data_IF_920907140014
#
_entry.id   IF_920907140014
#
_cell.length_a   1.000
_cell.length_b   1.000
_cell.length_c   1.000
_cell.angle_alpha   90.00
_cell.angle_beta   90.00
_cell.angle_gamma   90.00
#
_symmetry.space_group_name_H-M   'P 1'
#
loop_
_entity.id
_entity.type
_entity.pdbx_description
1 polymer ?
#
# COMPACT_ATOMS: atom_id res chain seq x y z
N UNK A 1 -14.75 -1.21 -2.62
CA UNK A 1 -13.75 -0.36 -1.94
C UNK A 1 -13.14 -0.26 -0.69
N UNK A 2 -12.37 -0.26 -0.32
CA UNK A 2 -11.72 -0.27 1.79
C UNK A 2 -11.14 1.06 2.03
N UNK A 3 -11.73 1.35 3.48
CA UNK A 3 -11.91 2.56 4.24
C UNK A 3 -10.91 2.18 5.32
N UNK A 4 -10.00 3.24 5.32
CA UNK A 4 -9.74 2.93 7.10
C UNK A 4 -9.28 4.34 7.07
N UNK A 5 -9.86 4.70 8.36
CA UNK A 5 -9.82 6.13 8.73
C UNK A 5 -9.69 6.92 8.25
N UNK A 6 -11.33 7.13 6.95
CA UNK A 6 -11.41 8.29 6.50
C UNK A 6 -10.14 8.06 4.72
N UNK A 7 -9.39 7.11 4.92
CA UNK A 7 -8.94 7.29 2.90
C UNK A 7 -8.84 5.48 2.98
N UNK A 8 -9.63 6.00 1.44
CA UNK A 8 -10.12 4.87 0.36
C UNK A 8 -9.14 4.22 -0.23
N UNK A 9 -9.09 2.81 -0.49
CA UNK A 9 -8.13 1.99 -0.87
C UNK A 9 -8.93 0.72 -2.10
N UNK A 10 -8.01 0.91 -3.01
CA UNK A 10 -8.38 0.17 -4.50
C UNK A 10 -6.99 -0.54 -4.48
N UNK A 11 -7.65 -1.97 -5.01
CA UNK A 11 -6.29 -2.62 -5.33
C UNK A 11 -6.81 -3.92 -6.67
N UNK A 12 -5.79 -4.17 -7.59
CA UNK A 12 -6.48 -5.42 -8.13
C UNK A 12 -6.45 -6.61 -7.41
N UNK A 13 -6.97 -7.62 -7.60
CA UNK A 13 -6.98 -9.34 -6.74
C UNK A 13 -6.06 -9.64 -7.20
N UNK A 14 -5.55 -10.36 -7.99
CA UNK A 14 -4.84 -10.45 -8.98
C UNK A 14 -3.52 -9.88 -8.19
N UNK A 15 -3.06 -8.89 -8.47
CA UNK A 15 -1.86 -8.44 -7.66
C UNK A 15 -2.01 -8.65 -6.54
N UNK A 16 -2.90 -8.43 -5.72
CA UNK A 16 -2.98 -8.67 -4.35
C UNK A 16 -2.41 -10.09 -4.09
N UNK A 17 -3.00 -11.19 -4.71
CA UNK A 17 -3.20 -12.44 -4.25
C UNK A 17 -1.13 -12.95 -4.85
N UNK A 18 -0.85 -12.07 -5.81
CA UNK A 18 0.76 -12.25 -5.87
C UNK A 18 1.40 -11.74 -5.22
N UNK A 19 1.25 -10.47 -4.50
CA UNK A 19 1.94 -9.79 -3.70
C UNK A 19 1.58 -10.64 -2.01
N UNK A 20 1.16 -11.42 -1.86
CA UNK A 20 0.95 -12.43 -0.51
C UNK A 20 1.53 -13.36 -0.96
N UNK A 21 2.00 -14.28 -2.36
CA UNK A 21 2.79 -15.09 -2.57
C UNK A 21 3.75 -14.84 -2.70
N UNK A 22 4.79 -13.36 -3.30
CA UNK A 22 5.54 -13.08 -2.95
C UNK A 22 6.46 -12.95 -1.52
N UNK A 23 5.64 -12.04 -0.87
CA UNK A 23 6.20 -11.39 0.29
C UNK A 23 5.40 -11.50 1.18
N UNK A 24 4.59 -12.53 1.34
CA UNK A 24 3.82 -12.58 2.41
C UNK A 24 2.92 -12.37 3.02
N UNK A 25 2.46 -10.66 2.61
CA UNK A 25 1.14 -10.05 2.70
C UNK A 25 0.44 -9.65 1.71
N UNK A 26 -0.63 -9.50 1.78
CA UNK A 26 -2.19 -9.93 0.76
C UNK A 26 -1.84 -7.53 0.25
N UNK A 27 -2.42 -7.45 -0.68
CA UNK A 27 -2.23 -5.84 -0.75
C UNK A 27 -3.86 -5.29 0.52
N UNK A 28 -4.79 -6.04 0.76
CA UNK A 28 -5.68 -6.28 1.63
C UNK A 28 -5.06 -5.67 3.04
N UNK A 29 -4.51 -6.77 3.40
CA UNK A 29 -3.64 -6.83 4.69
C UNK A 29 -2.69 -5.63 4.85
N UNK A 30 -2.32 -5.47 3.55
CA UNK A 30 -1.54 -3.70 3.69
C UNK A 30 -1.70 -2.39 4.04
N UNK A 31 -3.23 -2.73 3.82
CA UNK A 31 -3.67 -1.23 4.20
C UNK A 31 -4.01 -0.69 5.83
N UNK A 32 -3.21 -2.37 6.69
CA UNK A 32 -3.40 -2.09 8.16
C UNK A 32 -2.38 -0.78 7.99
N UNK A 33 -1.56 -0.82 7.24
CA UNK A 33 0.03 -0.02 7.66
C UNK A 33 -0.67 1.44 8.13
N UNK A 34 -1.62 1.93 7.38
CA UNK A 34 -2.60 3.59 7.70
C UNK A 34 -3.50 3.92 9.25
N UNK A 35 -3.36 2.73 9.45
CA UNK A 35 -3.83 2.57 11.03
C UNK A 35 -2.73 3.12 11.97
N UNK A 36 -1.57 3.07 11.63
CA UNK A 36 -0.42 3.53 12.65
C UNK A 36 -0.07 4.74 11.67
N UNK A 37 1.31 5.65 12.64
CA UNK A 37 2.32 6.26 12.01
C UNK A 37 2.71 5.79 11.06
N UNK A 38 2.81 6.70 9.86
CA UNK A 38 3.50 6.45 8.24
C UNK A 38 4.48 7.29 7.96
N UNK A 39 5.16 6.99 7.41
CA UNK A 39 6.06 8.32 6.11
C UNK A 39 6.20 7.94 4.99
N UNK A 40 5.21 9.08 4.25
CA UNK A 40 5.65 8.53 3.00
C UNK A 40 5.99 9.33 2.11
N UNK A 41 6.83 9.18 0.56
CA UNK A 41 7.63 9.57 0.27
C UNK A 41 7.00 9.69 -1.03
N UNK A 42 7.55 10.35 -2.01
CA UNK A 42 7.73 10.13 -3.88
C UNK A 42 8.61 9.48 -4.39
N UNK A 43 7.71 8.85 -5.44
CA UNK A 43 8.18 7.66 -5.80
C UNK A 43 8.80 8.00 -7.84
N UNK A 44 9.77 8.01 -7.78
CA UNK A 44 10.21 8.47 -9.09
C UNK A 44 9.83 6.96 -9.96
N UNK A 45 8.72 7.13 -10.60
CA UNK A 45 7.97 6.11 -11.96
C UNK A 45 7.55 7.11 -12.67
N UNK A 46 8.27 6.87 -14.74
CA UNK A 46 7.96 7.63 -15.07
C UNK A 46 6.58 7.43 -15.85
N UNK A 47 5.79 8.17 -16.18
CA UNK A 47 4.06 8.48 -16.53
C UNK A 47 3.88 8.46 -15.49
N UNK A 48 3.57 8.12 -14.32
CA UNK A 48 2.58 7.68 -13.42
C UNK A 48 3.37 8.25 -12.11
N UNK A 49 2.16 8.88 -11.41
CA UNK A 49 2.57 9.54 -9.99
C UNK A 49 2.61 8.34 -9.00
N UNK A 50 3.28 7.74 -8.29
CA UNK A 50 3.67 6.73 -7.03
C UNK A 50 3.86 7.77 -5.86
N UNK A 51 3.99 6.85 -4.68
CA UNK A 51 3.99 7.47 -3.75
C UNK A 51 4.61 5.89 -2.97
N UNK A 52 5.19 6.10 -2.19
CA UNK A 52 5.49 5.24 -0.64
C UNK A 52 5.42 5.53 0.46
N UNK A 53 4.94 4.19 0.75
CA UNK A 53 4.39 4.19 2.21
C UNK A 53 5.34 3.48 3.38
N UNK A 54 5.83 4.02 4.13
CA UNK A 54 6.70 3.21 5.22
C UNK A 54 5.84 3.28 7.10
N UNK A 55 5.77 1.97 7.35
CA UNK A 55 4.91 1.79 8.60
C UNK A 55 5.43 0.75 8.96
N UNK A 56 4.60 0.34 10.37
CA UNK A 56 4.61 -1.10 10.55
C UNK A 56 3.71 -1.64 10.72
N UNK A 57 3.25 -2.58 10.58
CA UNK A 57 2.23 -3.56 10.30
C UNK A 57 2.36 -5.08 11.42
N UNK A 58 2.03 -4.99 12.37
CA UNK A 58 2.31 -6.20 13.57
C UNK A 58 3.56 -6.33 13.60
N UNK A 59 4.32 -4.59 14.09
CA UNK A 59 5.59 -5.12 15.06
C UNK A 59 6.85 -5.13 13.65
N UNK A 60 6.93 -5.41 12.23
CA UNK A 60 7.12 -5.49 11.38
C UNK A 60 7.10 -4.11 10.40
N UNK A 61 8.09 -3.90 9.72
CA UNK A 61 8.36 -2.57 8.87
C UNK A 61 8.01 -3.09 7.44
N UNK A 62 7.07 -2.14 6.68
CA UNK A 62 6.45 -2.70 5.60
C UNK A 62 6.58 -1.31 4.90
N UNK A 63 6.93 -1.56 3.51
CA UNK A 63 6.95 -0.64 2.45
C UNK A 63 5.65 -0.74 1.54
N UNK A 64 4.52 0.52 1.52
CA UNK A 64 3.95 0.28 -0.30
C UNK A 64 3.80 0.92 -0.74
N UNK A 65 4.14 0.15 -2.17
CA UNK A 65 3.77 1.76 -2.96
C UNK A 65 2.12 1.30 -3.96
N UNK A 66 2.01 3.21 -3.58
CA UNK A 66 0.40 3.04 -4.18
C UNK A 66 0.67 4.85 -4.98
N UNK A 67 -0.70 4.57 -5.58
CA UNK A 67 -1.09 5.38 -6.67
C UNK A 67 -1.89 6.54 -6.29
N UNK A 68 -2.10 7.72 -5.77
CA UNK A 68 -3.17 8.46 -5.34
C UNK A 68 -4.00 8.65 -6.58
N UNK A 69 -5.54 8.88 -6.46
CA UNK A 69 -6.58 9.17 -6.80
C UNK A 69 -7.34 9.73 -6.95
N UNK A 70 -8.26 10.55 -7.62
CA UNK A 70 -9.14 11.51 -6.88
C UNK A 70 -9.26 11.73 -5.55
N UNK A 71 -10.06 10.54 -5.26
CA UNK A 71 -11.11 9.73 -4.00
C UNK A 71 -10.54 8.86 -3.60
N UNK A 72 -9.03 7.74 -3.72
CA UNK A 72 -8.62 6.92 -3.35
C UNK A 72 -7.50 6.63 -3.75
N UNK A 73 -6.62 5.20 -2.89
CA UNK A 73 -5.40 5.10 -3.17
C UNK A 73 -5.15 4.03 -3.74
N UNK A 74 -4.74 3.79 -4.91
CA UNK A 74 -4.35 2.66 -5.48
C UNK A 74 -2.86 1.81 -5.27
N UNK A 75 -3.40 0.71 -4.28
CA UNK A 75 -1.99 -0.22 -3.83
C UNK A 75 -1.98 -0.84 -5.23
N UNK A 76 -0.12 -1.09 -5.16
CA UNK A 76 0.48 -1.39 -6.38
C UNK A 76 1.21 -2.69 -5.79
N UNK A 77 1.67 -2.79 -4.84
CA UNK A 77 2.60 -3.82 -4.00
C UNK A 77 3.50 -3.12 -2.98
N UNK A 78 3.36 -4.15 -2.07
CA UNK A 78 3.82 -4.00 -0.45
C UNK A 78 4.60 -5.09 -0.26
N UNK A 79 5.93 -4.61 0.49
CA UNK A 79 7.02 -5.48 0.86
C UNK A 79 7.71 -4.98 2.14
N UNK A 80 8.34 -6.30 2.62
CA UNK A 80 9.45 -5.81 4.23
C UNK A 80 10.28 -4.67 3.91
N UNK A 81 10.39 -4.21 4.67
CA UNK A 81 11.57 -3.00 4.50
C UNK A 81 13.03 -3.41 5.06
#
# INVERSE_FOLDING_TARGET
>A
MYEINGVKFAWDLRKSAANLAKHGISLAEATALWRGTIVTLPSRNPGEMRHLAIGFIAGKLWTVVYAPRDDHFRLISARRS
#
